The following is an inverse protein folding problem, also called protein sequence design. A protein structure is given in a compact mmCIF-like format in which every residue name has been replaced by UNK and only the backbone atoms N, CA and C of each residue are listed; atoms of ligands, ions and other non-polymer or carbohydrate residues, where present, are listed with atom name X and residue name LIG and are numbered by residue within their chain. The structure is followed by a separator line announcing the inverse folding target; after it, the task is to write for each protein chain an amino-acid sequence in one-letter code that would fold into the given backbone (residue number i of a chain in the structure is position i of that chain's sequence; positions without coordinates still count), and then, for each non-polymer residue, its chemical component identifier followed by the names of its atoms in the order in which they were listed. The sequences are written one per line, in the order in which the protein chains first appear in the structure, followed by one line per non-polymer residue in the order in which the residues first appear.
data_IF_821228955669
#
_entry.id   IF_821228955669
#
_cell.length_a   1.000
_cell.length_b   1.000
_cell.length_c   1.000
_cell.angle_alpha   90.00
_cell.angle_beta   90.00
_cell.angle_gamma   90.00
#
_symmetry.space_group_name_H-M   'P 1'
#
loop_
_entity.id
_entity.type
_entity.pdbx_description
1 polymer ?
#
# COMPACT_ATOMS: atom_id res chain seq x y z
N UNK A 1 52.91 51.50 -36.60
CA UNK A 1 52.12 51.88 -35.77
C UNK A 1 50.45 51.18 -36.23
N UNK A 2 49.92 49.92 -35.70
CA UNK A 2 48.52 49.64 -35.93
C UNK A 2 48.13 49.83 -35.12
N UNK A 3 47.04 50.57 -35.12
CA UNK A 3 45.48 51.03 -34.39
C UNK A 3 44.70 50.24 -34.37
N UNK A 4 44.60 49.51 -32.88
CA UNK A 4 43.15 48.48 -32.77
C UNK A 4 42.63 49.11 -32.63
N UNK A 5 41.16 49.24 -33.48
CA UNK A 5 39.57 49.67 -33.00
C UNK A 5 39.40 48.63 -32.01
N UNK A 6 38.94 49.65 -31.62
CA UNK A 6 37.77 48.96 -29.91
C UNK A 6 36.64 49.05 -30.53
N UNK A 7 35.68 47.43 -30.63
CA UNK A 7 34.71 47.80 -31.29
C UNK A 7 33.55 47.85 -29.86
N UNK A 8 32.94 48.91 -29.69
CA UNK A 8 32.08 48.83 -28.51
C UNK A 8 31.24 48.19 -28.68
N UNK A 9 30.77 46.86 -27.81
CA UNK A 9 29.78 46.62 -27.02
C UNK A 9 28.55 47.01 -26.99
N UNK A 10 27.69 47.03 -27.18
CA UNK A 10 26.28 47.32 -27.12
C UNK A 10 26.05 47.05 -25.81
N UNK A 11 25.81 47.87 -24.68
CA UNK A 11 25.69 48.02 -23.27
C UNK A 11 24.00 47.81 -23.52
N UNK A 12 23.28 46.92 -22.56
CA UNK A 12 22.16 46.37 -22.50
C UNK A 12 21.24 47.57 -21.27
N UNK A 13 19.81 47.70 -21.75
CA UNK A 13 19.42 48.86 -21.41
C UNK A 13 18.59 48.76 -20.43
N UNK A 14 18.27 48.92 -19.20
CA UNK A 14 17.79 48.34 -17.95
C UNK A 14 16.14 48.27 -18.52
N UNK A 15 15.80 48.79 -19.10
CA UNK A 15 14.33 48.54 -19.82
C UNK A 15 14.09 47.00 -20.41
N UNK A 16 15.42 46.81 -21.07
CA UNK A 16 15.44 45.74 -22.03
C UNK A 16 15.52 44.21 -20.84
N UNK A 17 16.04 44.70 -20.10
CA UNK A 17 16.34 43.54 -18.86
C UNK A 17 15.06 43.45 -17.99
N UNK A 18 14.05 44.56 -17.80
CA UNK A 18 12.81 44.65 -17.11
C UNK A 18 11.85 44.03 -17.93
N UNK A 19 11.96 44.14 -19.56
CA UNK A 19 10.56 43.21 -19.98
C UNK A 19 11.30 41.75 -19.89
N UNK A 20 12.56 41.53 -20.08
CA UNK A 20 13.23 40.33 -19.95
C UNK A 20 12.90 39.22 -19.19
N UNK A 21 12.58 39.63 -17.59
CA UNK A 21 12.79 38.99 -16.72
C UNK A 21 11.07 39.59 -16.49
N UNK A 22 9.78 39.83 -16.92
CA UNK A 22 8.63 40.29 -16.98
C UNK A 22 7.95 39.13 -17.96
N UNK A 23 8.50 38.75 -18.92
CA UNK A 23 7.91 37.64 -19.85
C UNK A 23 8.78 35.89 -18.92
N UNK A 24 9.91 36.20 -18.27
CA UNK A 24 10.36 34.96 -17.79
C UNK A 24 9.50 34.83 -16.39
N UNK A 25 8.73 35.73 -15.93
CA UNK A 25 7.93 35.30 -14.43
C UNK A 25 6.45 35.09 -15.05
N UNK A 26 5.70 35.38 -15.88
CA UNK A 26 4.57 35.40 -16.66
C UNK A 26 4.67 33.59 -17.10
N UNK A 27 6.08 33.31 -17.99
CA UNK A 27 6.08 32.04 -18.36
C UNK A 27 6.29 31.14 -17.29
N UNK A 28 6.81 31.03 -15.85
CA UNK A 28 6.99 30.50 -15.25
C UNK A 28 5.85 30.46 -14.15
N UNK A 29 5.14 31.40 -13.95
CA UNK A 29 3.66 31.68 -13.20
C UNK A 29 2.43 30.71 -14.10
N UNK A 30 2.38 30.60 -15.27
CA UNK A 30 1.77 29.24 -16.13
C UNK A 30 2.39 28.18 -16.06
N UNK A 31 3.81 27.83 -16.16
CA UNK A 31 4.32 26.66 -15.79
C UNK A 31 4.78 25.54 -14.93
N UNK A 32 4.45 26.57 -13.85
CA UNK A 32 4.48 25.67 -12.18
C UNK A 32 3.36 24.73 -12.10
N UNK A 33 2.02 25.52 -12.15
CA UNK A 33 0.84 24.35 -11.83
C UNK A 33 1.13 23.65 -13.00
N UNK A 34 1.30 23.47 -13.73
CA UNK A 34 1.07 22.90 -15.33
C UNK A 34 1.69 21.27 -14.70
N UNK A 35 3.25 21.81 -14.42
CA UNK A 35 4.28 20.56 -13.97
C UNK A 35 3.86 19.71 -12.67
N UNK A 36 3.55 20.55 -11.99
CA UNK A 36 3.24 19.86 -10.86
C UNK A 36 1.53 19.05 -11.16
N UNK A 37 0.70 18.95 -12.12
CA UNK A 37 -0.05 18.34 -12.63
C UNK A 37 0.70 17.12 -13.66
N UNK A 38 1.27 17.07 -14.55
CA UNK A 38 2.17 16.27 -15.01
C UNK A 38 2.33 15.41 -14.27
N UNK A 39 3.69 15.65 -13.21
CA UNK A 39 4.21 14.73 -12.27
C UNK A 39 3.61 14.02 -11.17
N UNK A 40 2.63 14.32 -11.63
CA UNK A 40 1.51 13.14 -10.49
C UNK A 40 0.74 11.98 -11.16
N UNK A 41 0.32 12.75 -12.20
CA UNK A 41 -0.22 12.15 -13.46
C UNK A 41 0.88 11.38 -13.85
N UNK A 42 2.56 11.10 -13.70
CA UNK A 42 3.66 9.94 -14.24
C UNK A 42 3.79 9.71 -12.56
N UNK A 43 3.59 9.74 -11.25
CA UNK A 43 3.92 9.24 -10.25
C UNK A 43 2.51 7.98 -10.51
N UNK A 44 1.09 8.46 -10.56
CA UNK A 44 0.12 7.75 -10.82
C UNK A 44 0.35 6.40 -11.77
N UNK A 45 0.92 7.12 -12.99
CA UNK A 45 0.98 5.57 -13.95
C UNK A 45 2.28 4.78 -12.88
N UNK A 46 3.34 5.00 -12.38
CA UNK A 46 4.22 4.52 -11.77
C UNK A 46 3.81 3.57 -10.93
N UNK A 47 2.90 4.45 -10.11
CA UNK A 47 2.09 3.11 -9.13
C UNK A 47 1.40 1.98 -9.80
N UNK A 48 0.98 2.84 -10.49
CA UNK A 48 0.00 1.29 -11.37
C UNK A 48 0.82 0.43 -12.08
N UNK A 49 1.87 0.62 -12.56
CA UNK A 49 2.83 0.04 -13.48
C UNK A 49 3.13 -1.34 -12.51
N UNK A 50 3.81 -0.73 -11.03
CA UNK A 50 4.26 -1.44 -9.95
C UNK A 50 3.66 -2.15 -9.61
N UNK A 51 1.82 -1.82 -9.40
CA UNK A 51 1.01 -2.77 -8.87
C UNK A 51 0.72 -3.92 -9.70
N UNK A 52 0.84 -3.87 -11.21
CA UNK A 52 0.47 -4.69 -12.05
C UNK A 52 1.41 -5.34 -12.11
N UNK A 53 3.08 -4.90 -11.72
CA UNK A 53 3.83 -6.33 -11.89
C UNK A 53 3.83 -7.46 -10.50
N UNK A 54 3.14 -7.23 -9.35
CA UNK A 54 3.29 -7.73 -8.32
C UNK A 54 1.57 -8.19 -8.68
N UNK A 55 0.25 -8.10 -9.04
CA UNK A 55 -0.69 -8.69 -9.82
C UNK A 55 -0.36 -9.89 -10.65
N UNK A 56 0.57 -9.57 -11.96
CA UNK A 56 0.61 -10.63 -13.04
C UNK A 56 2.28 -11.26 -12.10
N UNK A 57 2.59 -11.57 -11.15
CA UNK A 57 3.71 -11.85 -10.13
C UNK A 57 2.99 -12.83 -9.53
N UNK A 58 1.41 -12.72 -8.68
CA UNK A 58 0.27 -13.35 -8.11
C UNK A 58 -0.17 -14.37 -8.96
N UNK A 59 -0.74 -13.86 -10.32
CA UNK A 59 -1.37 -14.96 -10.95
C UNK A 59 -0.12 -15.99 -11.81
N UNK A 60 1.20 -15.17 -11.59
CA UNK A 60 2.27 -16.43 -12.00
C UNK A 60 2.60 -17.74 -10.98
N UNK A 61 1.81 -16.93 -9.61
CA UNK A 61 2.73 -17.99 -9.06
C UNK A 61 1.70 -18.71 -8.70
N UNK A 62 0.34 -18.43 -8.49
CA UNK A 62 -1.17 -19.07 -8.57
C UNK A 62 -1.16 -19.95 -9.88
N UNK A 63 -0.71 -19.89 -10.76
CA UNK A 63 -0.73 -20.23 -12.14
C UNK A 63 0.13 -22.13 -11.85
N UNK A 64 1.39 -21.27 -11.08
CA UNK A 64 2.72 -22.55 -10.75
C UNK A 64 1.88 -23.39 -9.52
N UNK A 65 1.82 -22.78 -8.55
CA UNK A 65 2.17 -23.39 -7.27
C UNK A 65 0.19 -24.12 -6.93
N UNK A 66 -0.72 -23.38 -7.51
CA UNK A 66 -2.46 -23.76 -7.45
C UNK A 66 -2.70 -23.05 -6.15
N UNK A 67 -2.01 -22.01 -5.31
CA UNK A 67 -2.31 -21.33 -4.25
C UNK A 67 -1.83 -20.27 -4.46
N UNK A 68 -2.71 -18.92 -3.63
CA UNK A 68 -2.26 -17.91 -3.78
C UNK A 68 -0.89 -18.05 -2.89
N UNK A 69 -0.26 -16.33 -3.19
CA UNK A 69 0.97 -16.23 -2.82
C UNK A 69 0.89 -15.75 -0.99
N UNK A 70 1.74 -16.41 0.00
CA UNK A 70 1.86 -16.26 1.01
C UNK A 70 2.05 -17.91 2.20
N UNK A 71 3.42 -17.37 2.97
CA UNK A 71 3.90 -18.95 3.64
C UNK A 71 2.48 -18.85 4.96
N UNK A 72 2.08 -18.09 5.63
CA UNK A 72 1.13 -17.59 6.76
C UNK A 72 -0.76 -17.83 6.00
N UNK A 73 -1.18 -19.03 6.56
CA UNK A 73 -2.49 -18.47 6.27
C UNK A 73 -3.30 -17.00 6.64
N UNK A 74 -4.15 -17.26 6.07
CA UNK A 74 -5.34 -15.74 6.32
C UNK A 74 -5.42 -15.54 7.47
N UNK A 75 -5.60 -17.16 7.81
CA UNK A 75 -6.32 -17.32 9.76
C UNK A 75 -5.24 -16.77 10.60
N UNK A 76 -4.52 -17.65 10.02
CA UNK A 76 -3.01 -17.29 10.98
C UNK A 76 -2.62 -15.25 10.78
N UNK A 77 -2.80 -15.33 9.59
CA UNK A 77 -2.41 -13.50 9.51
C UNK A 77 -3.48 -12.68 10.26
N UNK A 78 -4.78 -13.25 9.96
CA UNK A 78 -5.91 -12.24 10.78
C UNK A 78 -5.87 -12.82 12.04
N UNK A 79 -4.90 -13.26 12.81
CA UNK A 79 -5.15 -13.99 14.42
C UNK A 79 -5.13 -12.53 15.04
N UNK A 80 -4.96 -12.62 16.20
CA UNK A 80 -4.95 -11.55 17.24
C UNK A 80 -3.85 -10.71 17.55
N UNK A 81 -2.96 -12.07 17.52
CA UNK A 81 -1.08 -11.60 17.10
C UNK A 81 0.01 -11.09 16.30
N UNK A 82 -1.21 -10.99 15.13
CA UNK A 82 -1.13 -9.85 14.16
C UNK A 82 -1.51 -8.03 13.97
N UNK A 83 -2.11 -7.86 15.20
CA UNK A 83 -2.59 -6.79 15.61
C UNK A 83 -1.92 -5.53 15.87
N UNK A 84 -0.42 -5.85 16.22
CA UNK A 84 0.51 -4.79 16.36
C UNK A 84 0.95 -4.15 15.32
N UNK A 85 1.35 -3.23 15.83
CA UNK A 85 1.82 -1.87 14.31
C UNK A 85 3.31 -2.68 13.84
N UNK A 86 3.82 -3.81 14.86
CA UNK A 86 5.49 -4.52 14.02
C UNK A 86 4.49 -5.83 13.81
N UNK A 87 2.93 -5.86 13.27
CA UNK A 87 2.68 -7.43 12.49
C UNK A 87 3.59 -7.59 11.24
N UNK A 88 3.47 -8.29 10.47
CA UNK A 88 3.72 -8.86 9.40
C UNK A 88 2.69 -8.63 8.33
N UNK A 89 2.34 -7.93 7.23
CA UNK A 89 1.53 -7.63 6.63
C UNK A 89 1.32 -8.55 5.21
N UNK A 90 0.03 -8.35 4.82
CA UNK A 90 -0.43 -9.35 3.82
C UNK A 90 0.81 -9.51 2.37
N UNK A 91 1.19 -8.18 2.22
CA UNK A 91 2.05 -7.78 0.82
C UNK A 91 3.49 -8.67 1.19
N UNK A 92 4.05 -8.13 2.57
CA UNK A 92 5.16 -8.97 2.98
C UNK A 92 5.33 -10.41 3.13
N UNK A 93 4.07 -10.84 3.38
CA UNK A 93 3.76 -12.67 3.35
C UNK A 93 3.79 -13.21 1.93
N UNK A 94 3.27 -12.37 1.09
CA UNK A 94 3.18 -12.45 -0.02
C UNK A 94 4.67 -12.55 -0.87
N UNK A 95 5.37 -11.46 -0.32
CA UNK A 95 7.06 -11.30 -0.98
C UNK A 95 7.35 -12.41 -0.48
N UNK A 96 7.69 -13.43 0.57
CA UNK A 96 8.26 -14.38 0.97
C UNK A 96 7.87 -15.67 -0.27
N UNK A 97 7.13 -16.03 -1.06
CA UNK A 97 6.58 -16.77 -2.21
C UNK A 97 6.87 -15.84 -3.46
N UNK A 98 6.74 -14.43 -3.71
CA UNK A 98 6.56 -13.97 -5.02
C UNK A 98 8.10 -13.42 -5.66
N UNK A 99 8.83 -12.71 -4.65
CA UNK A 99 10.10 -12.03 -4.96
C UNK A 99 11.17 -13.04 -3.93
N UNK A 100 10.98 -14.36 -3.34
CA UNK A 100 11.70 -15.32 -2.90
C UNK A 100 12.72 -14.97 -1.45
N UNK A 101 14.18 -15.07 -1.50
CA UNK A 101 14.53 -14.94 -0.32
C UNK A 101 14.45 -15.60 1.15
N UNK A 102 13.38 -16.53 1.27
CA UNK A 102 13.25 -17.97 2.07
C UNK A 102 14.22 -18.38 2.38
N UNK A 103 14.80 -18.76 3.37
CA UNK A 103 16.06 -19.98 3.48
C UNK A 103 16.36 -20.92 4.99
N UNK A 104 17.04 -21.70 4.90
CA UNK A 104 16.85 -23.02 5.61
C UNK A 104 17.15 -22.63 7.21
N UNK A 105 16.57 -22.22 8.28
CA UNK A 105 17.19 -22.33 9.37
C UNK A 105 18.16 -23.46 9.93
N UNK A 106 19.10 -23.40 9.18
CA UNK A 106 20.75 -24.39 9.58
C UNK A 106 20.77 -23.64 10.92
N UNK A 107 21.32 -24.68 11.70
CA UNK A 107 22.06 -23.61 12.96
C UNK A 107 23.35 -23.21 13.05
N UNK A 108 23.40 -23.21 11.71
CA UNK A 108 25.10 -22.20 12.00
C UNK A 108 24.92 -20.76 11.57
N UNK A 109 23.47 -20.53 10.93
CA UNK A 109 23.17 -19.43 10.21
C UNK A 109 23.45 -17.84 11.54
N UNK A 110 23.98 -17.87 12.28
CA UNK A 110 23.57 -17.05 13.18
C UNK A 110 23.70 -15.74 12.53
N UNK A 111 22.64 -14.88 13.19
CA UNK A 111 21.90 -13.98 12.51
C UNK A 111 22.90 -12.68 12.62
N UNK A 112 24.34 -12.81 13.35
CA UNK A 112 24.78 -11.72 14.13
C UNK A 112 25.79 -10.77 13.17
N UNK A 113 26.08 -11.37 12.05
CA UNK A 113 27.19 -10.19 11.36
C UNK A 113 26.67 -9.41 10.26
N UNK A 114 25.19 -9.36 9.37
CA UNK A 114 25.14 -9.00 8.62
C UNK A 114 23.83 -7.51 8.75
N UNK A 115 23.00 -7.90 9.69
CA UNK A 115 21.79 -7.33 9.50
C UNK A 115 21.01 -7.78 8.03
N UNK A 116 21.53 -8.87 7.62
CA UNK A 116 20.41 -8.97 6.29
C UNK A 116 19.52 -10.08 6.28
N UNK A 117 19.75 -11.08 7.75
CA UNK A 117 18.48 -12.54 7.95
C UNK A 117 17.84 -11.71 8.86
N UNK A 118 16.56 -12.20 8.98
CA UNK A 118 15.26 -11.63 9.13
C UNK A 118 14.64 -13.13 9.88
N UNK A 119 13.98 -13.40 10.91
CA UNK A 119 13.09 -14.18 11.14
C UNK A 119 11.51 -13.77 11.18
N UNK A 120 10.99 -13.86 10.06
CA UNK A 120 10.12 -12.86 9.73
C UNK A 120 8.95 -13.95 10.02
N UNK A 121 7.59 -13.13 10.46
CA UNK A 121 5.99 -13.90 10.85
C UNK A 121 5.14 -13.40 11.95
N UNK A 122 4.13 -13.79 11.77
CA UNK A 122 2.97 -13.06 12.86
C UNK A 122 3.19 -13.22 14.11
N UNK A 123 3.42 -14.64 13.89
CA UNK A 123 3.35 -15.11 15.55
C UNK A 123 4.78 -14.55 16.48
N UNK A 124 4.29 -14.49 17.67
CA UNK A 124 5.11 -14.44 18.88
C UNK A 124 6.25 -15.69 19.24
N UNK A 125 5.57 -16.68 18.63
CA UNK A 125 6.28 -18.48 18.40
C UNK A 125 7.80 -18.10 16.91
N UNK A 126 8.73 -18.12 17.81
CA UNK A 126 10.18 -18.18 16.62
C UNK A 126 10.31 -19.65 16.22
N UNK A 127 9.43 -20.56 16.57
CA UNK A 127 9.42 -21.72 15.99
C UNK A 127 8.21 -21.62 14.31
N UNK A 128 7.67 -20.79 14.40
CA UNK A 128 6.64 -20.70 13.17
C UNK A 128 7.34 -19.61 11.93
N UNK A 129 8.30 -19.08 12.62
CA UNK A 129 9.01 -17.82 12.08
C UNK A 129 9.62 -18.70 10.73
N UNK A 130 9.83 -18.01 9.69
CA UNK A 130 10.35 -18.34 8.01
C UNK A 130 11.76 -17.05 8.39
N UNK A 131 12.88 -17.68 8.30
CA UNK A 131 14.21 -17.13 8.29
C UNK A 131 14.01 -16.53 6.40
N UNK A 132 14.37 -15.10 6.08
CA UNK A 132 14.62 -14.21 5.10
C UNK A 132 16.06 -13.71 4.88
N UNK A 133 16.79 -14.52 3.88
CA UNK A 133 17.70 -13.31 3.40
C UNK A 133 17.29 -12.31 2.84
N UNK A 134 17.38 -11.37 3.10
CA UNK A 134 17.15 -9.91 2.52
C UNK A 134 17.97 -9.51 1.06
N UNK A 135 19.06 -9.87 1.02
CA UNK A 135 20.33 -9.62 -0.42
C UNK A 135 19.36 -10.69 -1.54
N UNK A 136 18.32 -11.73 -1.32
CA UNK A 136 18.30 -12.69 -2.24
C UNK A 136 16.92 -11.82 -2.64
N UNK A 137 15.92 -11.34 -1.70
CA UNK A 137 14.76 -11.05 -2.06
C UNK A 137 14.76 -10.10 -3.17
N UNK A 138 14.02 -10.09 -4.39
CA UNK A 138 13.46 -9.28 -5.56
C UNK A 138 14.67 -9.75 -6.40
N UNK A 139 15.64 -11.04 -6.08
CA UNK A 139 16.88 -11.00 -6.98
C UNK A 139 16.60 -11.80 -8.30
N UNK A 140 16.80 -11.47 -9.40
CA UNK A 140 15.99 -12.24 -10.60
C UNK A 140 16.86 -13.53 -10.94
N UNK A 141 17.80 -13.77 -10.24
CA UNK A 141 18.73 -14.69 -10.18
C UNK A 141 18.05 -16.06 -9.47
N UNK A 142 17.21 -15.92 -8.32
CA UNK A 142 17.20 -16.45 -7.38
C UNK A 142 15.44 -17.30 -7.77
N UNK A 143 15.13 -17.21 -9.09
CA UNK A 143 13.84 -18.03 -9.22
C UNK A 143 12.06 -17.56 -8.67
N UNK A 144 12.55 -16.46 -8.07
CA UNK A 144 11.37 -15.46 -7.66
C UNK A 144 10.47 -14.61 -9.43
N UNK A 145 9.07 -14.96 -8.65
CA UNK A 145 7.99 -14.55 -9.69
C UNK A 145 8.17 -13.11 -10.05
N UNK A 146 8.86 -12.39 -9.36
CA UNK A 146 8.61 -10.68 -9.12
C UNK A 146 10.32 -10.42 -8.98
N UNK A 147 10.63 -9.29 -9.26
CA UNK A 147 11.84 -8.59 -9.35
C UNK A 147 11.75 -7.01 -9.32
N UNK A 148 11.88 -6.53 -8.46
CA UNK A 148 11.95 -5.42 -8.08
C UNK A 148 13.13 -4.59 -8.51
N UNK A 149 13.20 -3.14 -9.01
CA UNK A 149 14.12 -2.35 -8.99
C UNK A 149 14.27 -1.70 -7.42
N UNK A 150 15.38 -1.44 -7.31
CA UNK A 150 16.10 -1.23 -5.57
C UNK A 150 15.19 -0.04 -5.26
N UNK A 151 14.69 1.07 -5.93
CA UNK A 151 13.55 2.24 -5.48
C UNK A 151 12.17 1.74 -5.11
N UNK A 152 12.11 0.57 -5.31
CA UNK A 152 10.73 0.11 -5.29
C UNK A 152 10.36 -0.76 -3.80
N UNK A 153 11.72 -1.39 -3.31
CA UNK A 153 11.38 -1.82 -1.95
C UNK A 153 12.23 -0.81 -0.99
N UNK A 154 11.24 -1.09 0.32
CA UNK A 154 11.99 0.03 1.53
C UNK A 154 13.90 -0.82 1.67
N UNK A 155 14.48 0.54 1.43
CA UNK A 155 15.89 -0.29 1.83
C UNK A 155 16.05 -1.29 2.26
N UNK A 156 16.89 -2.15 2.35
CA UNK A 156 17.50 -3.05 3.18
C UNK A 156 18.17 -2.31 4.23
N UNK A 157 17.30 -3.17 5.49
CA UNK A 157 17.89 -2.68 6.98
C UNK A 157 19.35 -2.08 7.21
N UNK A 158 19.87 -0.84 7.47
CA UNK A 158 21.05 -0.38 7.69
C UNK A 158 21.41 0.60 6.59
N UNK A 159 20.72 0.92 5.55
CA UNK A 159 20.95 2.02 5.09
C UNK A 159 19.99 3.32 5.42
N UNK A 160 20.99 4.58 5.79
CA UNK A 160 20.44 6.00 6.40
C UNK A 160 20.13 6.20 5.14
N UNK A 161 19.15 6.60 5.03
CA UNK A 161 18.22 7.64 3.83
C UNK A 161 17.21 6.73 3.06
N UNK A 162 17.06 5.67 2.87
CA UNK A 162 15.95 4.82 2.04
C UNK A 162 14.54 5.09 3.11
N UNK A 163 13.95 4.86 2.25
CA UNK A 163 12.55 4.64 2.40
C UNK A 163 12.27 4.25 3.57
N UNK A 164 11.03 4.51 4.05
CA UNK A 164 10.97 4.32 5.57
C UNK A 164 9.45 3.56 6.19
N UNK A 165 9.09 2.59 6.25
CA UNK A 165 8.11 2.37 7.27
C UNK A 165 8.97 1.80 8.31
N UNK A 166 9.15 2.79 9.60
CA UNK A 166 9.09 2.56 11.17
C UNK A 166 8.24 3.42 11.49
N UNK A 167 7.05 2.31 12.18
CA UNK A 167 6.07 2.87 12.71
C UNK A 167 6.29 3.86 13.91
N UNK A 168 7.44 4.10 14.43
CA UNK A 168 7.49 5.24 15.32
C UNK A 168 9.00 5.52 14.85
N UNK A 169 9.64 7.18 14.23
CA UNK A 169 10.89 7.08 13.82
C UNK A 169 12.09 6.88 14.99
N UNK A 170 11.96 6.72 15.93
CA UNK A 170 12.26 6.21 17.49
C UNK A 170 12.46 4.53 17.49
N UNK A 171 11.95 4.04 17.00
CA UNK A 171 11.62 2.18 17.08
C UNK A 171 13.21 1.49 16.22
N UNK A 172 13.71 0.71 16.50
CA UNK A 172 14.41 -0.04 15.83
C UNK A 172 13.25 -0.68 14.91
N UNK A 173 14.14 -0.91 13.58
CA UNK A 173 13.13 -2.20 12.73
C UNK A 173 13.06 -3.17 13.62
N UNK A 174 11.89 -3.97 13.89
CA UNK A 174 11.37 -5.54 14.67
C UNK A 174 12.25 -6.45 13.81
N UNK A 175 12.48 -7.14 14.61
CA UNK A 175 13.14 -8.45 13.91
C UNK A 175 12.31 -9.42 12.78
N UNK A 176 11.37 -8.93 12.92
CA UNK A 176 10.14 -9.55 12.11
C UNK A 176 9.47 -8.27 11.02
N UNK A 177 10.28 -7.51 10.73
CA UNK A 177 9.91 -6.71 9.81
C UNK A 177 10.67 -7.29 7.89
N UNK A 178 9.87 -7.24 7.30
CA UNK A 178 10.49 -7.65 5.99
C UNK A 178 10.40 -6.31 5.24
N UNK A 179 10.72 -6.59 3.63
CA UNK A 179 10.61 -5.47 3.24
C UNK A 179 9.25 -4.89 2.32
N UNK A 180 8.76 -3.44 1.97
CA UNK A 180 7.20 -3.61 1.75
C UNK A 180 7.71 -3.15 0.25
N UNK A 181 6.85 -3.30 -0.40
CA UNK A 181 6.86 -2.61 -1.88
C UNK A 181 5.93 -1.18 -2.02
N UNK A 182 6.98 -0.18 -1.95
CA UNK A 182 6.55 0.99 -1.90
C UNK A 182 5.91 1.97 -3.47
N UNK A 183 4.64 2.63 -3.33
CA UNK A 183 4.42 3.13 -4.33
C UNK A 183 5.06 4.03 -5.16
N UNK A 184 4.72 4.77 -6.05
CA UNK A 184 5.73 5.99 -6.66
C UNK A 184 5.57 7.42 -5.45
N UNK A 185 5.00 7.36 -4.90
CA UNK A 185 4.82 8.39 -3.36
C UNK A 185 5.69 7.82 -2.00
N UNK A 186 5.87 6.87 -2.38
CA UNK A 186 6.80 5.98 -0.98
C UNK A 186 6.13 5.93 -0.20
N UNK A 187 5.30 5.57 -0.61
CA UNK A 187 4.18 4.80 0.70
C UNK A 187 4.05 3.32 0.29
N UNK A 188 4.04 2.68 1.55
CA UNK A 188 3.72 0.87 1.22
C UNK A 188 2.41 0.39 0.43
N UNK A 189 2.65 -0.32 -0.59
CA UNK A 189 1.46 -1.02 -1.23
C UNK A 189 0.72 -1.93 -0.04
N UNK A 190 -0.33 -1.55 0.33
CA UNK A 190 -1.49 -2.83 0.74
C UNK A 190 -2.03 -3.80 0.08
N UNK A 191 -2.09 -4.94 0.61
CA UNK A 191 -1.90 -6.31 0.26
C UNK A 191 -3.47 -6.77 0.59
N UNK A 192 -4.91 -7.06 0.79
CA UNK A 192 -5.71 -7.98 0.71
C UNK A 192 -6.25 -9.57 0.32
N UNK A 193 -5.81 -10.37 0.90
CA UNK A 193 -5.83 -11.46 0.03
C UNK A 193 -6.96 -12.63 0.63
N UNK A 194 -7.89 -13.00 -0.74
CA UNK A 194 -8.87 -13.71 0.02
C UNK A 194 -8.63 -14.96 0.78
N UNK A 195 -9.65 -15.41 1.88
CA UNK A 195 -8.80 -16.61 2.80
C UNK A 195 -10.45 -17.85 1.75
N UNK A 196 -9.23 -18.56 1.34
CA UNK A 196 -10.48 -19.80 0.25
C UNK A 196 -11.43 -20.63 1.67
N UNK A 197 -11.04 -20.24 3.14
CA UNK A 197 -11.56 -21.63 3.40
C UNK A 197 -12.71 -20.55 4.34
N UNK A 198 -13.04 -19.53 3.48
CA UNK A 198 -14.23 -18.12 4.37
C UNK A 198 -15.22 -18.83 3.76
N UNK A 199 -16.11 -18.06 4.36
CA UNK A 199 -17.70 -18.49 3.36
C UNK A 199 -18.26 -18.56 2.23
N UNK A 200 -19.01 -19.65 1.53
CA UNK A 200 -19.13 -19.72 0.59
C UNK A 200 -20.49 -18.65 -0.01
N UNK A 201 -21.16 -17.75 1.03
CA UNK A 201 -22.18 -17.40 0.57
C UNK A 201 -22.35 -15.86 1.54
N UNK A 202 -22.61 -14.91 1.04
CA UNK A 202 -22.38 -13.86 1.82
C UNK A 202 -23.95 -13.47 2.32
N UNK A 203 -23.70 -13.01 3.70
CA UNK A 203 -24.89 -12.85 4.50
C UNK A 203 -25.36 -11.68 5.12
N UNK A 204 -23.99 -11.20 5.73
CA UNK A 204 -24.11 -10.50 6.46
C UNK A 204 -22.26 -9.92 6.40
N UNK A 205 -22.39 -8.34 6.58
CA UNK A 205 -20.60 -8.02 6.73
C UNK A 205 -19.44 -8.59 6.79
N UNK A 206 -19.86 -9.21 8.17
CA UNK A 206 -19.07 -9.90 8.72
C UNK A 206 -18.71 -11.82 8.41
N UNK A 207 -19.23 -12.07 7.28
CA UNK A 207 -18.79 -13.20 6.71
C UNK A 207 -18.41 -12.36 5.13
N UNK A 208 -18.32 -11.53 4.88
CA UNK A 208 -16.95 -10.48 3.73
C UNK A 208 -15.81 -9.97 4.59
N UNK A 209 -15.94 -9.35 5.85
CA UNK A 209 -14.77 -8.80 5.92
C UNK A 209 -15.05 -9.10 7.70
N UNK A 210 -14.10 -9.26 8.71
CA UNK A 210 -13.91 -9.48 9.99
C UNK A 210 -12.61 -8.58 10.50
N UNK A 211 -12.55 -7.99 11.55
CA UNK A 211 -11.22 -7.66 12.16
C UNK A 211 -10.49 -8.38 12.09
N UNK A 212 -10.60 -9.58 12.97
CA UNK A 212 -10.09 -10.88 13.73
C UNK A 212 -10.38 -12.45 12.88
N UNK A 213 -9.79 -12.78 12.64
CA UNK A 213 -10.01 -14.39 12.59
C UNK A 213 -10.46 -15.44 13.55
N UNK A 214 -10.37 -15.01 14.77
CA UNK A 214 -10.29 -15.60 15.93
C UNK A 214 -12.30 -15.15 16.23
N UNK A 215 -12.53 -14.23 15.53
CA UNK A 215 -13.87 -14.01 16.05
C UNK A 215 -15.13 -14.41 14.77
N UNK A 216 -14.20 -15.31 13.91
CA UNK A 216 -15.02 -16.32 12.96
C UNK A 216 -14.50 -15.88 11.86
N UNK A 217 -15.30 -16.78 10.44
CA UNK A 217 -14.77 -16.98 9.34
C UNK A 217 -15.79 -16.02 8.91
N UNK A 218 -13.87 -15.41 7.84
CA UNK A 218 -14.81 -14.07 6.77
C UNK A 218 -13.56 -14.51 5.20
N UNK A 219 -13.99 -13.49 4.24
CA UNK A 219 -12.72 -13.66 3.01
C UNK A 219 -11.67 -12.82 3.45
N UNK A 220 -12.48 -11.91 3.96
CA UNK A 220 -10.58 -10.80 4.52
C UNK A 220 -11.04 -10.52 6.06
N UNK A 221 -9.79 -10.60 6.53
CA UNK A 221 -9.26 -9.81 7.79
C UNK A 221 -8.52 -8.57 7.64
N UNK A 222 -9.05 -7.67 8.65
CA UNK A 222 -8.27 -6.22 8.78
C UNK A 222 -7.16 -6.67 9.73
N UNK A 223 -6.82 -7.77 10.24
CA UNK A 223 -5.73 -7.82 11.00
C UNK A 223 -4.42 -7.95 9.95
N UNK A 224 -4.46 -8.14 9.20
CA UNK A 224 -3.39 -9.25 7.65
C UNK A 224 -2.57 -7.71 7.67
N UNK A 225 -2.89 -6.73 7.75
CA UNK A 225 -2.15 -5.63 7.71
C UNK A 225 -2.61 -4.44 8.55
N UNK A 226 -2.57 -4.53 9.97
CA UNK A 226 -2.60 -4.63 11.65
C UNK A 226 -1.42 -3.72 11.36
N UNK A 227 -0.12 -3.93 10.94
CA UNK A 227 1.40 -3.35 11.36
C UNK A 227 1.11 -2.27 9.97
N UNK A 228 0.64 -1.94 9.08
CA UNK A 228 0.35 -0.36 8.48
C UNK A 228 -1.08 0.38 8.77
N UNK A 229 -2.33 -0.85 9.29
CA UNK A 229 -3.47 0.23 9.69
C UNK A 229 -3.35 0.77 11.02
N UNK A 230 -2.83 0.31 11.78
CA UNK A 230 -3.01 0.69 13.45
C UNK A 230 -1.28 1.89 13.28
N UNK A 231 -0.70 1.89 12.72
CA UNK A 231 0.97 2.22 12.80
C UNK A 231 0.61 4.15 12.77
N UNK A 232 1.52 4.69 13.39
CA UNK A 232 1.39 6.05 13.19
C UNK A 232 1.70 6.70 12.09
N UNK A 233 2.26 7.95 11.84
CA UNK A 233 2.90 8.74 10.41
C UNK A 233 3.00 7.36 9.59
N UNK A 234 2.86 7.55 8.11
CA UNK A 234 3.90 6.52 7.32
C UNK A 234 5.00 7.69 6.41
N UNK A 235 5.44 7.40 6.37
CA UNK A 235 6.76 7.96 5.41
C UNK A 235 7.11 9.19 6.29
N UNK A 236 6.95 9.53 7.32
CA UNK A 236 6.81 10.83 8.25
C UNK A 236 5.88 11.90 7.83
N UNK A 237 4.75 11.47 6.88
CA UNK A 237 3.63 12.64 6.73
C UNK A 237 3.21 12.95 8.27
N UNK A 238 2.38 13.70 8.17
CA UNK A 238 1.38 14.93 9.63
C UNK A 238 0.18 13.47 9.45
N UNK A 239 -0.03 12.87 8.45
CA UNK A 239 -1.21 11.86 8.72
C UNK A 239 -0.82 10.73 9.62
N UNK A 240 -1.81 10.16 10.20
CA UNK A 240 -1.41 9.29 11.06
C UNK A 240 -2.92 8.08 10.36
N UNK A 241 -2.31 6.93 9.98
CA UNK A 241 -2.75 5.72 9.66
C UNK A 241 -4.41 5.32 10.08
N UNK A 242 -3.88 5.58 11.89
CA UNK A 242 -4.97 5.40 12.57
C UNK A 242 -6.17 6.31 12.37
N UNK A 243 -6.17 7.39 12.39
CA UNK A 243 -6.70 8.81 12.22
C UNK A 243 -7.61 9.02 11.00
N UNK A 244 -6.69 9.18 9.92
CA UNK A 244 -6.59 9.57 8.42
C UNK A 244 -7.48 8.54 7.76
N UNK A 245 -7.20 6.95 7.73
CA UNK A 245 -8.03 6.33 7.29
C UNK A 245 -8.85 5.77 7.37
N UNK A 246 -10.28 5.82 6.90
CA UNK A 246 -11.54 4.99 7.04
C UNK A 246 -11.49 3.88 7.25
N UNK A 247 -10.54 3.06 6.97
CA UNK A 247 -9.98 1.39 7.33
C UNK A 247 -8.89 1.67 9.23
N UNK A 248 -8.69 2.55 9.28
CA UNK A 248 -7.59 2.82 10.47
C UNK A 248 -8.64 2.25 11.50
N UNK A 249 -7.13 2.34 12.64
CA UNK A 249 -7.46 1.30 14.18
C UNK A 249 -8.32 2.14 15.05
N UNK A 250 -8.55 3.44 14.86
CA UNK A 250 -9.05 4.35 15.70
C UNK A 250 -10.72 3.95 15.22
N UNK A 251 -10.99 3.77 14.20
CA UNK A 251 -12.62 3.54 13.78
C UNK A 251 -13.06 2.34 14.21
N UNK A 252 -14.50 2.40 14.55
CA UNK A 252 -14.94 1.50 15.94
C UNK A 252 -14.91 0.04 14.80
N UNK A 253 -15.13 -0.99 15.19
CA UNK A 253 -14.65 -2.29 14.68
C UNK A 253 -15.35 -2.55 13.39
N UNK A 254 -16.89 -2.50 13.78
CA UNK A 254 -18.18 -2.87 13.16
C UNK A 254 -17.98 -1.81 11.43
N UNK A 255 -17.75 -0.81 11.74
CA UNK A 255 -17.51 0.31 10.95
C UNK A 255 -16.40 -0.30 9.85
N UNK A 256 -15.08 -0.67 10.69
CA UNK A 256 -13.80 -1.20 9.71
C UNK A 256 -14.32 -2.39 9.02
N UNK A 257 -15.17 -3.10 9.86
CA UNK A 257 -15.42 -3.99 9.03
C UNK A 257 -16.45 -3.45 7.37
N UNK A 258 -17.42 -2.63 7.55
CA UNK A 258 -18.28 -2.20 6.70
C UNK A 258 -17.58 -1.10 5.48
N UNK A 259 -16.57 -0.55 6.40
CA UNK A 259 -15.31 -0.22 5.20
C UNK A 259 -14.75 -1.05 4.12
N UNK A 260 -14.40 -2.03 5.08
CA UNK A 260 -13.36 -2.95 4.40
C UNK A 260 -14.61 -3.71 3.13
N UNK A 261 -15.67 -4.02 3.27
CA UNK A 261 -16.52 -4.53 2.53
C UNK A 261 -17.26 -3.75 0.88
N UNK A 262 -16.93 -2.01 1.99
CA UNK A 262 -16.88 -1.34 0.71
C UNK A 262 -15.61 -1.55 -0.58
N UNK A 263 -14.17 -1.25 0.11
CA UNK A 263 -13.26 -1.72 -0.20
C UNK A 263 -13.03 -2.68 -1.13
N UNK A 264 -12.91 -3.98 -0.65
CA UNK A 264 -13.26 -5.35 -1.53
C UNK A 264 -14.20 -5.50 -2.69
N UNK A 265 -15.17 -5.51 -1.83
CA UNK A 265 -16.13 -6.10 -2.68
C UNK A 265 -16.39 -5.54 -4.21
N UNK A 266 -17.32 -6.41 -4.70
CA UNK A 266 -17.50 -5.81 -6.16
C UNK A 266 -18.66 -4.87 -6.21
N UNK A 267 -18.61 -3.86 -7.06
CA UNK A 267 -19.37 -3.09 -7.04
C UNK A 267 -20.46 -3.50 -8.11
N UNK A 268 -20.28 -4.47 -9.08
CA UNK A 268 -21.01 -5.15 -10.24
C UNK A 268 -21.80 -6.04 -9.44
N UNK A 269 -21.72 -6.58 -8.15
CA UNK A 269 -22.46 -8.02 -8.37
C UNK A 269 -22.79 -7.95 -6.53
N UNK A 270 -23.64 -6.66 -6.46
CA UNK A 270 -24.06 -7.16 -5.05
C UNK A 270 -25.07 -8.33 -4.88
N UNK A 271 -25.41 -8.52 -3.79
CA UNK A 271 -26.44 -9.89 -3.17
C UNK A 271 -27.78 -9.28 -3.63
N UNK A 272 -28.29 -10.33 -4.11
CA UNK A 272 -29.97 -10.27 -4.29
C UNK A 272 -30.92 -9.33 -3.54
N UNK A 273 -30.73 -9.81 -2.05
CA UNK A 273 -31.79 -9.26 -1.00
C UNK A 273 -30.95 -8.38 -0.07
N UNK A 274 -29.90 -7.93 -0.24
CA UNK A 274 -29.05 -6.81 0.58
C UNK A 274 -27.99 -6.12 -0.58
N UNK A 275 -28.46 -5.11 -1.17
CA UNK A 275 -27.80 -4.00 -2.11
C UNK A 275 -26.19 -3.62 -1.36
N UNK A 276 -26.09 -3.50 -0.24
CA UNK A 276 -25.32 -2.68 0.33
C UNK A 276 -24.35 -3.84 0.72
N UNK A 277 -24.72 -5.10 0.51
CA UNK A 277 -23.48 -5.94 0.09
C UNK A 277 -22.81 -6.86 -0.97
N UNK A 278 -21.48 -7.06 -0.88
CA UNK A 278 -21.05 -7.72 -2.39
C UNK A 278 -21.24 -8.92 -2.53
N UNK A 279 -22.05 -9.75 -3.22
CA UNK A 279 -22.13 -10.92 -3.49
C UNK A 279 -20.57 -11.43 -3.72
N UNK A 280 -19.61 -11.43 -3.93
CA UNK A 280 -18.47 -11.29 -4.52
C UNK A 280 -16.98 -10.11 -4.72
N UNK A 281 -15.95 -10.80 -3.77
CA UNK A 281 -14.88 -9.61 -3.85
C UNK A 281 -14.70 -9.04 -5.29
N UNK A 282 -13.55 -8.24 -5.21
CA UNK A 282 -13.24 -7.43 -6.38
C UNK A 282 -12.09 -8.16 -7.22
N UNK A 283 -11.41 -9.61 -6.58
CA UNK A 283 -10.71 -10.73 -7.19
C UNK A 283 -10.30 -11.38 -5.74
N UNK A 284 -9.28 -11.98 -6.09
CA UNK A 284 -8.81 -13.01 -4.76
C UNK A 284 -7.62 -12.51 -3.96
N UNK A 285 -7.48 -11.39 -4.76
CA UNK A 285 -6.11 -10.27 -4.16
C UNK A 285 -6.21 -8.93 -4.33
N UNK A 286 -6.59 -8.26 -3.77
CA UNK A 286 -6.77 -6.45 -3.77
C UNK A 286 -5.56 -5.53 -3.36
N UNK A 287 -5.13 -5.09 -4.11
CA UNK A 287 -3.97 -4.50 -4.06
C UNK A 287 -4.41 -2.97 -3.56
N UNK A 288 -3.96 -2.15 -3.18
CA UNK A 288 -4.17 -0.54 -2.57
C UNK A 288 -3.14 0.33 -2.48
N UNK A 289 -2.85 1.26 -2.93
CA UNK A 289 -2.09 2.32 -2.86
C UNK A 289 -2.54 3.92 -2.06
N UNK A 290 -2.00 4.12 -1.14
CA UNK A 290 -2.41 5.27 -0.36
C UNK A 290 -2.46 6.50 -1.27
N UNK A 291 -2.00 6.15 -2.55
CA UNK A 291 -1.97 7.70 -3.79
C UNK A 291 -1.18 9.18 -2.80
N UNK A 292 -1.81 10.57 -3.58
CA UNK A 292 -1.00 11.44 -2.82
C UNK A 292 -1.28 11.76 -2.09
N UNK A 293 -2.02 11.85 -0.96
CA UNK A 293 -2.38 11.95 0.42
C UNK A 293 -1.57 11.09 1.64
N UNK A 294 -1.00 9.77 1.23
CA UNK A 294 -0.39 9.50 2.14
C UNK A 294 -1.04 8.33 2.90
N UNK A 295 -2.42 8.49 2.98
CA UNK A 295 -3.71 7.36 3.53
C UNK A 295 -4.39 6.80 3.06
N UNK A 296 -4.45 5.26 3.24
CA UNK A 296 -5.31 4.29 2.72
C UNK A 296 -6.50 4.32 2.88
N UNK A 297 -7.27 4.62 1.76
CA UNK A 297 -9.02 4.99 2.08
C UNK A 297 -8.59 6.50 2.63
N UNK A 298 -8.32 7.08 2.13
CA UNK A 298 -8.34 8.67 2.98
C UNK A 298 -9.35 9.61 3.42
N UNK A 299 -9.44 10.21 4.38
CA UNK A 299 -10.97 10.86 4.64
C UNK A 299 -10.39 12.27 4.43
N UNK A 300 -10.77 13.32 3.62
CA UNK A 300 -10.45 14.66 3.39
C UNK A 300 -10.97 15.14 4.51
N UNK A 301 -9.85 15.47 5.70
CA UNK A 301 -10.51 16.50 6.60
C UNK A 301 -11.60 16.73 7.18
N UNK A 302 -12.44 16.14 6.82
CA UNK A 302 -13.49 16.37 7.96
C UNK A 302 -13.96 14.49 8.62
N UNK A 303 -13.72 14.23 9.80
CA UNK A 303 -13.77 12.87 10.07
C UNK A 303 -15.06 12.56 10.41
N UNK A 304 -16.02 13.25 9.94
CA UNK A 304 -17.40 12.87 10.42
C UNK A 304 -18.34 12.12 9.68
N UNK A 305 -17.51 11.92 8.40
CA UNK A 305 -17.54 10.93 7.35
C UNK A 305 -16.84 9.42 7.79
N UNK A 306 -17.57 8.46 8.23
CA UNK A 306 -17.20 7.44 8.82
C UNK A 306 -17.63 6.31 7.79
N UNK A 307 -18.22 6.39 6.57
CA UNK A 307 -18.25 5.57 6.23
C UNK A 307 -18.11 5.48 4.93
N UNK A 308 -17.84 4.86 3.75
CA UNK A 308 -17.84 4.04 2.99
C UNK A 308 -19.19 3.69 2.36
N UNK A 309 -19.61 3.95 1.08
CA UNK A 309 -20.74 3.90 0.41
C UNK A 309 -20.42 2.55 -0.36
N UNK A 310 -21.05 1.31 -0.23
CA UNK A 310 -20.90 0.57 -1.32
C UNK A 310 -22.14 -0.17 -2.21
N UNK A 311 -21.50 0.39 -3.56
CA UNK A 311 -22.39 0.31 -4.46
C UNK A 311 -22.29 1.41 -5.68
N UNK A 312 -22.91 1.14 -6.85
CA UNK A 312 -22.55 2.08 -8.20
C UNK A 312 -23.01 3.25 -7.37
N UNK A 313 -22.34 4.75 -7.44
CA UNK A 313 -22.88 5.97 -7.66
C UNK A 313 -24.17 6.24 -7.20
N UNK A 314 -25.21 5.65 -6.63
CA UNK A 314 -26.78 5.57 -6.25
C UNK A 314 -26.71 5.97 -5.00
N UNK A 315 -27.22 6.67 -4.07
CA UNK A 315 -27.49 6.66 -2.85
C UNK A 315 -28.08 5.23 -2.14
N UNK A 316 -27.63 4.56 -1.42
CA UNK A 316 -28.61 3.61 -1.07
C UNK A 316 -30.09 4.50 -0.41
N UNK A 317 -30.90 4.16 -0.44
CA UNK A 317 -32.17 4.59 0.13
C UNK A 317 -32.17 4.36 1.20
N UNK A 318 -32.17 4.81 2.59
CA UNK A 318 -32.24 4.32 4.00
C UNK A 318 -31.34 4.44 4.82
N UNK A 319 -30.25 4.75 4.22
CA UNK A 319 -29.28 5.78 5.41
C UNK A 319 -29.52 6.74 5.64
N UNK A 320 -29.79 7.04 7.07
CA UNK A 320 -29.81 8.97 7.45
C UNK A 320 -28.52 9.19 6.84
N UNK A 321 -28.37 10.43 6.18
CA UNK A 321 -28.24 11.44 6.03
C UNK A 321 -26.89 11.91 5.75
N UNK A 322 -25.96 11.02 4.98
CA UNK A 322 -24.63 11.24 4.92
C UNK A 322 -24.36 11.04 2.94
N UNK A 323 -24.38 11.27 2.25
CA UNK A 323 -23.79 11.44 1.14
C UNK A 323 -22.30 11.05 1.56
N UNK A 324 -21.90 9.37 1.35
CA UNK A 324 -20.72 8.82 1.59
C UNK A 324 -20.09 8.72 0.42
N UNK A 325 -18.42 9.25 0.46
CA UNK A 325 -17.79 9.17 -0.87
C UNK A 325 -17.76 7.88 -0.80
N UNK A 326 -17.85 7.56 -2.49
CA UNK A 326 -17.68 5.82 -2.99
C UNK A 326 -16.02 5.97 -3.05
N UNK A 327 -15.68 4.40 -3.24
CA UNK A 327 -14.14 4.43 -3.29
C UNK A 327 -13.82 4.78 -4.80
N UNK A 328 -14.76 5.25 -5.75
CA UNK A 328 -13.71 5.61 -6.34
C UNK A 328 -13.44 7.34 -6.85
N UNK A 329 -14.37 7.98 -5.76
CA UNK A 329 -13.71 9.24 -5.45
C UNK A 329 -12.42 9.19 -3.98
N UNK A 330 -12.31 8.76 -4.33
CA UNK A 330 -10.66 8.61 -3.19
C UNK A 330 -9.58 8.92 -4.11
N UNK A 331 -8.60 9.26 -3.97
CA UNK A 331 -7.24 9.59 -4.94
C UNK A 331 -6.17 8.20 -4.41
N UNK A 332 -6.81 6.96 -4.03
CA UNK A 332 -6.15 6.03 -3.98
C UNK A 332 -6.38 4.76 -5.29
N UNK A 333 -5.28 4.10 -5.11
CA UNK A 333 -5.25 3.40 -6.38
C UNK A 333 -5.66 1.95 -6.08
N UNK A 334 -6.35 1.07 -6.74
CA UNK A 334 -6.97 0.13 -6.32
C UNK A 334 -6.56 -1.04 -7.65
N UNK A 335 -6.18 -1.85 -7.35
CA UNK A 335 -5.94 -3.30 -8.34
C UNK A 335 -6.65 -4.71 -7.94
N UNK A 336 -6.98 -5.20 -8.79
CA UNK A 336 -7.54 -6.69 -8.34
C UNK A 336 -6.77 -7.65 -9.34
N UNK A 337 -6.56 -8.87 -8.45
CA UNK A 337 -6.10 -10.18 -9.13
C UNK A 337 -6.19 -11.12 -8.95
N UNK A 338 -6.24 -12.48 -9.55
CA UNK A 338 -7.05 -13.97 -8.77
C UNK A 338 -8.38 -13.77 -9.56
N UNK A 339 -8.67 -13.54 -10.26
CA UNK A 339 -10.21 -13.64 -10.68
C UNK A 339 -10.47 -14.99 -11.40
#
# INVERSE_FOLDING_TARGET
MHTRSQVKAPAFTLIEILVVITIIVILIGILLPALSGASRAARGAKTLAIMRSVADAVDSFQVAQRRLPGRFSQTDMGANENADSVGLTQMENALLDIAGGVVEKSGSNTPAKDNLFRDVGPFSDDAKNVRVDLSLVGNKNQGGYLSFDSDTLTGAFGQTGGGKYTGSADVAPSPRDMLDVLDAFNTPILMFTRDLGGPKTIKTAQDFARVRSDDGKALFYWNTNAGMLAAGSVNGSNHTQSSASAIGSEIEEDQRERNLVAVLGSPAFPTPNDLSLPAQPRGSVVLISAGKDDAYVGLPGDITMKFLGYGPRKMVPGMPGQGGKTVDELDDIFLSAGG
#
